data_IF_533842115989
#
_entry.id   IF_533842115989
#
_cell.length_a   1.000
_cell.length_b   1.000
_cell.length_c   1.000
_cell.angle_alpha   90.00
_cell.angle_beta   90.00
_cell.angle_gamma   90.00
#
_symmetry.space_group_name_H-M   'P 1'
#
loop_
_entity.id
_entity.type
_entity.pdbx_description
1 polymer ?
#
# COMPACT_ATOMS: atom_id res chain seq x y z
N UNK A 1 -21.17 -14.83 -2.53
CA UNK A 1 -19.98 -14.53 -1.67
C UNK A 1 -18.71 -13.48 -2.35
N UNK A 2 -18.51 -12.55 -1.56
CA UNK A 2 -17.37 -11.82 -1.58
C UNK A 2 -16.28 -12.09 -2.43
N UNK A 3 -15.61 -13.47 -1.92
CA UNK A 3 -14.23 -14.20 -2.50
C UNK A 3 -14.52 -14.70 -3.82
N UNK A 4 -16.11 -15.28 -4.29
CA UNK A 4 -16.45 -15.79 -5.59
C UNK A 4 -16.27 -14.60 -7.06
N UNK A 5 -16.89 -13.39 -5.97
CA UNK A 5 -16.93 -12.28 -7.06
C UNK A 5 -15.47 -11.77 -7.45
N UNK A 6 -14.38 -11.62 -6.41
CA UNK A 6 -12.72 -11.97 -7.36
C UNK A 6 -12.09 -12.59 -8.14
N UNK A 7 -12.99 -14.31 -7.81
CA UNK A 7 -12.46 -15.18 -8.65
C UNK A 7 -12.95 -14.91 -10.31
N UNK A 8 -14.50 -14.29 -10.44
CA UNK A 8 -14.84 -14.19 -11.44
C UNK A 8 -14.08 -13.00 -12.54
N UNK A 9 -13.86 -11.76 -11.66
CA UNK A 9 -13.65 -10.95 -12.54
C UNK A 9 -12.33 -10.82 -12.61
N UNK A 10 -11.59 -12.31 -12.40
CA UNK A 10 -10.21 -11.75 -13.18
C UNK A 10 -10.48 -12.90 -14.69
N UNK A 11 -11.93 -13.18 -15.14
CA UNK A 11 -12.09 -13.76 -16.12
C UNK A 11 -12.77 -12.90 -17.40
N UNK A 12 -13.19 -12.06 -17.00
CA UNK A 12 -13.74 -11.02 -17.38
C UNK A 12 -13.42 -9.26 -17.46
N UNK A 13 -12.37 -9.36 -16.63
CA UNK A 13 -11.49 -7.78 -16.07
C UNK A 13 -10.27 -7.44 -15.96
N UNK A 14 -9.62 -6.94 -16.18
CA UNK A 14 -7.77 -7.13 -16.35
C UNK A 14 -7.61 -7.59 -14.64
N UNK A 15 -6.40 -8.01 -14.83
CA UNK A 15 -5.99 -7.97 -13.18
C UNK A 15 -5.97 -6.87 -12.47
N UNK A 16 -5.74 -5.41 -12.90
CA UNK A 16 -5.97 -4.85 -12.19
C UNK A 16 -7.02 -4.20 -11.42
N UNK A 17 -7.77 -4.79 -12.18
CA UNK A 17 -9.37 -4.66 -11.85
C UNK A 17 -9.94 -5.33 -10.25
N UNK A 18 -9.03 -6.45 -10.57
CA UNK A 18 -9.08 -7.52 -9.52
C UNK A 18 -8.23 -7.21 -8.33
N UNK A 19 -7.34 -6.62 -8.74
CA UNK A 19 -6.21 -6.34 -7.47
C UNK A 19 -7.36 -5.07 -6.66
N UNK A 20 -7.78 -3.92 -6.87
CA UNK A 20 -8.74 -3.30 -6.94
C UNK A 20 -9.52 -3.51 -5.93
N UNK A 21 -10.45 -4.33 -6.74
CA UNK A 21 -11.75 -4.97 -6.00
C UNK A 21 -11.13 -5.77 -4.68
N UNK A 22 -10.29 -6.83 -4.95
CA UNK A 22 -9.92 -7.49 -3.75
C UNK A 22 -9.39 -6.43 -2.44
N UNK A 23 -8.65 -5.90 -2.87
CA UNK A 23 -8.23 -4.60 -2.03
C UNK A 23 -9.52 -3.93 -1.25
N UNK A 24 -10.39 -3.46 -2.15
CA UNK A 24 -11.49 -2.60 -0.98
C UNK A 24 -12.26 -3.63 -0.54
N UNK A 25 -12.36 -5.00 -0.85
CA UNK A 25 -13.41 -5.96 0.03
C UNK A 25 -12.29 -6.72 1.52
N UNK A 26 -11.01 -6.24 1.24
CA UNK A 26 -9.92 -6.35 2.51
C UNK A 26 -9.87 -5.00 3.46
N UNK A 27 -10.43 -4.26 2.72
CA UNK A 27 -10.11 -2.89 3.42
C UNK A 27 -10.82 -2.84 4.81
N UNK A 28 -10.16 -1.87 5.70
CA UNK A 28 -11.30 -1.75 7.07
C UNK A 28 -11.27 -0.08 6.96
N UNK A 29 -12.32 0.42 5.45
CA UNK A 29 -13.01 1.74 4.73
C UNK A 29 -13.86 1.58 4.07
N UNK A 30 -14.91 1.87 4.06
CA UNK A 30 -15.59 2.56 3.23
C UNK A 30 -16.22 3.98 2.87
N UNK A 31 -17.05 3.62 2.05
CA UNK A 31 -17.43 4.90 1.53
C UNK A 31 -19.03 5.42 2.21
N UNK A 32 -19.64 5.86 2.54
CA UNK A 32 -20.88 6.44 3.18
C UNK A 32 -21.62 7.40 1.45
N UNK A 33 -22.76 7.28 1.70
CA UNK A 33 -23.91 7.97 0.72
C UNK A 33 -23.41 8.95 0.44
N UNK A 34 -22.79 10.12 1.45
CA UNK A 34 -22.65 11.35 1.15
C UNK A 34 -20.94 11.16 0.95
N UNK A 35 -20.71 10.52 0.47
CA UNK A 35 -19.25 10.59 -0.17
C UNK A 35 -18.06 10.43 0.95
N UNK A 36 -18.07 10.62 2.22
CA UNK A 36 -17.13 10.49 3.16
C UNK A 36 -16.87 8.99 3.28
N UNK A 37 -15.49 8.77 3.48
CA UNK A 37 -14.81 7.79 4.06
C UNK A 37 -15.36 7.58 5.46
N UNK A 38 -15.75 6.43 5.64
CA UNK A 38 -15.24 5.62 7.04
C UNK A 38 -14.49 4.27 7.20
N UNK A 39 -14.54 4.18 8.58
CA UNK A 39 -13.42 2.57 9.08
C UNK A 39 -14.85 2.24 9.52
N UNK A 40 -14.47 0.76 8.99
CA UNK A 40 -14.92 -0.32 9.50
C UNK A 40 -13.87 -1.33 10.81
N UNK A 41 -14.69 -1.83 11.51
CA UNK A 41 -13.72 -2.70 12.40
C UNK A 41 -13.81 -3.91 11.89
N UNK A 42 -14.14 -4.35 10.87
CA UNK A 42 -13.81 -5.64 10.27
C UNK A 42 -14.00 -5.31 8.66
N UNK A 43 -12.98 -6.33 8.08
CA UNK A 43 -13.18 -5.77 6.26
C UNK A 43 -14.54 -7.34 5.68
N UNK A 44 -15.17 -6.52 4.74
CA UNK A 44 -15.99 -7.48 4.23
C UNK A 44 -15.39 -8.78 3.61
N UNK A 45 -14.18 -8.86 4.06
CA UNK A 45 -13.43 -9.95 3.10
C UNK A 45 -11.64 -10.07 3.91
N UNK A 46 -11.88 -11.26 4.54
CA UNK A 46 -9.90 -11.86 5.28
C UNK A 46 -9.45 -12.54 4.26
N UNK A 47 -7.90 -12.23 4.60
CA UNK A 47 -6.97 -12.91 3.58
C UNK A 47 -7.44 -14.59 3.84
N UNK A 48 -7.82 -15.06 5.45
CA UNK A 48 -8.02 -16.17 5.74
C UNK A 48 -9.17 -17.10 4.95
N UNK A 49 -10.49 -15.94 4.93
CA UNK A 49 -11.77 -16.75 4.14
C UNK A 49 -11.79 -16.73 3.05
N UNK A 50 -10.33 -15.99 2.35
CA UNK A 50 -10.21 -15.59 0.94
C UNK A 50 -9.58 -17.46 0.39
N UNK A 51 -8.89 -17.66 1.08
CA UNK A 51 -7.60 -18.84 1.46
C UNK A 51 -8.71 -19.77 1.24
N UNK A 52 -9.57 -19.85 2.31
CA UNK A 52 -10.14 -21.13 2.68
C UNK A 52 -11.18 -21.26 1.48
N UNK A 53 -12.24 -20.17 0.89
CA UNK A 53 -12.81 -20.42 -0.33
C UNK A 53 -12.22 -20.87 -1.37
N UNK A 54 -10.80 -20.63 -1.65
CA UNK A 54 -9.67 -20.74 -3.12
C UNK A 54 -8.98 -22.15 -2.98
N UNK A 55 -9.34 -22.53 -1.63
CA UNK A 55 -8.77 -23.58 -1.33
C UNK A 55 -10.35 -25.08 -1.65
N UNK A 56 -11.59 -24.28 -1.34
CA UNK A 56 -12.74 -25.57 -1.51
C UNK A 56 -13.05 -25.55 -2.65
N UNK A 57 -12.31 -24.80 -3.68
CA UNK A 57 -12.75 -24.28 -5.47
C UNK A 57 -12.24 -25.33 -5.91
N UNK A 58 -13.30 -26.26 -6.76
CA UNK A 58 -12.27 -27.19 -7.85
C UNK A 58 -11.30 -26.71 -8.38
N UNK A 59 -10.29 -27.03 -8.95
CA UNK A 59 -9.31 -26.86 -9.58
C UNK A 59 -9.63 -26.70 -11.04
N UNK A 60 -10.97 -26.77 -11.77
CA UNK A 60 -11.55 -26.34 -12.84
C UNK A 60 -12.09 -25.01 -12.66
N UNK A 61 -12.21 -24.35 -11.17
CA UNK A 61 -12.87 -23.12 -11.63
C UNK A 61 -12.34 -22.34 -12.33
N UNK A 62 -13.11 -21.50 -13.05
CA UNK A 62 -12.89 -20.28 -13.85
C UNK A 62 -11.92 -19.22 -13.13
N UNK A 63 -11.33 -19.26 -13.29
CA UNK A 63 -10.13 -17.52 -12.95
C UNK A 63 -9.27 -18.54 -11.30
N UNK A 64 -9.85 -19.27 -10.97
CA UNK A 64 -8.99 -19.89 -9.68
C UNK A 64 -7.45 -19.54 -9.31
N UNK A 65 -7.08 -20.19 -10.65
CA UNK A 65 -5.59 -20.00 -10.86
C UNK A 65 -4.61 -18.64 -11.23
N UNK A 66 -6.02 -17.69 -11.62
CA UNK A 66 -5.03 -16.34 -12.12
C UNK A 66 -5.40 -15.74 -10.86
N UNK A 67 -6.73 -15.86 -9.87
CA UNK A 67 -6.42 -15.49 -8.52
C UNK A 67 -5.73 -15.98 -7.69
N UNK A 68 -5.36 -17.09 -7.30
CA UNK A 68 -4.02 -17.44 -6.32
C UNK A 68 -2.79 -16.95 -7.20
N UNK A 69 -2.45 -16.53 -8.17
CA UNK A 69 -0.92 -15.60 -9.04
C UNK A 69 -1.36 -14.53 -8.03
N UNK A 70 -2.36 -14.02 -8.16
CA UNK A 70 -2.43 -12.45 -8.30
C UNK A 70 -2.54 -12.17 -6.63
N UNK A 71 -3.29 -12.89 -5.39
CA UNK A 71 -3.22 -12.62 -3.92
C UNK A 71 -2.20 -12.23 -3.30
N UNK A 72 -0.91 -12.16 -3.98
CA UNK A 72 0.36 -11.35 -3.45
C UNK A 72 0.22 -9.77 -3.86
N UNK A 73 -0.54 -9.58 -4.68
CA UNK A 73 -0.89 -8.21 -4.97
C UNK A 73 -2.32 -7.74 -3.29
N UNK A 74 -3.32 -8.69 -3.07
CA UNK A 74 -4.36 -8.84 -2.18
C UNK A 74 -4.00 -7.69 -0.73
N UNK A 75 -3.80 -6.99 0.06
CA UNK A 75 -3.40 -6.19 0.92
C UNK A 75 -4.51 -5.92 1.64
N UNK A 76 -4.20 -6.84 3.41
CA UNK A 76 -5.38 -6.35 4.27
C UNK A 76 -4.90 -5.07 4.75
N UNK A 77 -6.23 -4.51 5.66
CA UNK A 77 -6.07 -3.70 6.55
C UNK A 77 -5.95 -2.03 5.77
N UNK A 78 -5.71 -1.98 4.54
CA UNK A 78 -6.02 -0.29 4.06
C UNK A 78 -7.10 0.37 4.59
N UNK A 79 -6.62 1.51 5.17
CA UNK A 79 -7.80 2.31 5.82
C UNK A 79 -8.10 3.63 4.54
N UNK A 80 -7.55 3.66 3.49
CA UNK A 80 -8.35 4.67 2.54
C UNK A 80 -7.68 4.15 1.34
N UNK A 81 -8.50 4.91 0.12
CA UNK A 81 -8.43 4.30 -1.24
C UNK A 81 -6.62 4.75 -1.65
N UNK A 82 -6.35 5.88 -1.07
CA UNK A 82 -4.70 6.45 -1.66
C UNK A 82 -3.74 5.53 -1.25
N UNK A 83 -4.28 4.68 0.09
CA UNK A 83 -2.92 3.71 0.72
C UNK A 83 -2.93 2.30 -0.07
N UNK A 84 -4.27 1.83 -0.55
CA UNK A 84 -4.51 1.08 -1.74
C UNK A 84 -3.72 1.11 -2.95
N UNK A 85 -3.59 2.29 -3.68
CA UNK A 85 -3.27 2.72 -4.77
C UNK A 85 -1.63 2.65 -4.89
N UNK A 86 -0.96 3.62 -3.68
CA UNK A 86 0.44 3.36 -3.32
C UNK A 86 0.20 1.91 -3.10
N UNK A 87 -0.44 1.19 -2.46
CA UNK A 87 0.22 -0.60 -2.14
C UNK A 87 0.58 -1.27 -3.44
N UNK A 88 -0.31 -0.77 -4.74
CA UNK A 88 -0.49 -1.41 -5.83
C UNK A 88 0.82 -1.17 -6.28
N UNK A 89 0.86 0.54 -6.77
CA UNK A 89 1.84 0.96 -7.58
C UNK A 89 3.47 0.61 -6.71
N UNK A 90 3.70 0.68 -5.54
CA UNK A 90 4.90 -0.15 -4.71
C UNK A 90 4.72 -1.36 -5.60
N UNK A 91 4.24 -2.46 -4.77
CA UNK A 91 4.19 -3.88 -5.38
C UNK A 91 4.47 -4.65 -6.75
N UNK A 92 3.74 -3.47 -7.89
CA UNK A 92 3.21 -4.25 -9.16
C UNK A 92 5.02 -4.35 -10.34
N UNK A 93 5.28 -5.03 -10.68
CA UNK A 93 6.38 -5.12 -11.45
C UNK A 93 6.66 -3.67 -12.24
N UNK A 94 7.85 -3.44 -12.55
CA UNK A 94 7.88 -1.78 -13.43
C UNK A 94 7.79 -2.36 -14.84
N UNK A 95 7.30 -3.42 -15.78
CA UNK A 95 6.63 -3.57 -16.45
C UNK A 95 5.23 -3.04 -16.84
N UNK A 96 4.44 -3.65 -15.34
CA UNK A 96 3.12 -3.14 -15.33
C UNK A 96 3.15 -1.56 -14.70
N UNK A 97 4.26 -1.23 -14.71
CA UNK A 97 4.37 0.33 -13.98
C UNK A 97 4.25 0.63 -12.85
N UNK A 98 4.36 -0.18 -12.00
CA UNK A 98 4.57 -0.60 -10.26
C UNK A 98 6.30 -0.09 -10.33
N UNK A 99 6.68 -0.49 -9.09
CA UNK A 99 7.99 -0.23 -8.39
C UNK A 99 8.56 -1.33 -7.76
N UNK A 100 8.15 -2.26 -7.78
CA UNK A 100 8.73 -3.36 -8.12
C UNK A 100 9.25 -3.64 -6.41
N UNK A 101 8.35 -3.63 -5.67
CA UNK A 101 8.73 -3.02 -4.03
C UNK A 101 7.32 -3.78 -3.01
N UNK A 102 7.32 -4.69 -2.71
CA UNK A 102 6.40 -5.40 -2.29
C UNK A 102 6.14 -4.43 -0.26
N UNK A 103 5.01 -4.31 0.05
CA UNK A 103 4.84 -4.03 1.30
C UNK A 103 4.76 -5.25 2.07
N UNK A 104 5.41 -4.74 3.26
CA UNK A 104 5.36 -6.35 4.67
C UNK A 104 3.94 -5.75 5.47
N UNK A 105 3.32 -5.01 5.37
CA UNK A 105 1.97 -4.19 5.58
C UNK A 105 1.24 -3.02 5.63
N UNK A 106 -0.13 -3.38 5.63
CA UNK A 106 -0.45 -1.68 5.16
C UNK A 106 -0.73 -1.63 6.65
N UNK A 107 -1.13 -0.31 7.16
CA UNK A 107 -2.09 0.29 8.90
C UNK A 107 -1.34 -0.55 10.11
N UNK A 108 -0.33 -1.24 9.91
CA UNK A 108 0.28 -1.72 10.76
C UNK A 108 0.72 -1.01 12.03
N UNK A 109 0.12 -1.19 13.16
CA UNK A 109 -0.04 -0.57 14.72
C UNK A 109 1.97 -1.11 14.93
N UNK A 110 2.46 -0.10 15.47
CA UNK A 110 3.84 0.03 16.52
C UNK A 110 3.66 0.50 17.40
N UNK A 111 4.43 -0.20 18.70
CA UNK A 111 4.43 0.33 20.42
C UNK A 111 5.81 0.74 20.56
N UNK A 112 6.04 2.25 20.08
CA UNK A 112 7.14 2.80 20.21
C UNK A 112 7.45 3.18 21.75
N UNK A 113 8.45 3.05 22.40
CA UNK A 113 8.50 3.17 23.80
C UNK A 113 9.39 4.21 23.84
N UNK A 114 9.25 5.39 24.34
CA UNK A 114 10.35 6.28 24.99
C UNK A 114 11.17 5.80 25.42
N UNK A 115 12.62 6.31 24.76
CA UNK A 115 13.73 5.50 25.36
C UNK A 115 14.34 6.38 26.06
N UNK A 116 14.18 7.88 26.11
CA UNK A 116 14.76 8.64 26.89
C UNK A 116 13.76 8.66 28.51
N UNK A 117 12.52 8.43 28.51
CA UNK A 117 11.95 8.39 29.46
C UNK A 117 10.73 7.35 29.64
N UNK A 118 11.73 5.81 30.38
CA UNK A 118 11.01 4.84 29.96
C UNK A 118 9.34 4.71 31.15
N UNK A 119 9.45 5.75 31.89
CA UNK A 119 7.98 5.73 32.43
C UNK A 119 6.81 6.39 32.08
N UNK A 120 7.00 7.01 30.45
CA UNK A 120 6.19 7.17 29.21
C UNK A 120 5.44 5.74 28.57
N UNK A 121 4.29 5.95 28.90
CA UNK A 121 3.71 4.83 28.05
C UNK A 121 3.50 4.83 26.67
N UNK A 122 4.47 3.57 26.36
CA UNK A 122 4.31 3.12 24.90
C UNK A 122 3.48 4.08 23.90
N UNK A 123 3.50 4.72 22.91
CA UNK A 123 2.43 5.56 22.07
C UNK A 123 2.46 4.26 21.11
N UNK A 124 0.98 3.96 20.51
CA UNK A 124 1.00 3.27 19.14
C UNK A 124 1.30 4.08 18.20
N UNK A 125 1.28 4.08 17.10
CA UNK A 125 1.84 4.66 15.99
C UNK A 125 1.42 3.47 14.56
N UNK A 126 0.37 4.20 13.60
CA UNK A 126 -0.12 3.46 12.70
C UNK A 126 0.71 3.92 11.81
N UNK A 127 1.48 2.85 10.70
CA UNK A 127 1.63 3.07 9.42
C UNK A 127 1.48 3.15 8.14
N UNK A 128 1.03 3.65 7.36
CA UNK A 128 0.18 3.25 6.15
C UNK A 128 0.92 2.13 5.09
N UNK A 129 2.13 2.70 5.38
CA UNK A 129 2.69 1.39 4.29
C UNK A 129 4.31 1.09 4.99
N UNK A 130 4.42 -0.16 5.34
CA UNK A 130 5.81 -0.36 5.90
C UNK A 130 6.63 -1.48 4.55
N UNK A 131 7.41 -0.89 4.45
CA UNK A 131 8.41 -1.78 3.55
C UNK A 131 9.33 -2.26 4.66
N UNK A 132 10.02 -3.97 4.16
CA UNK A 132 11.19 -4.13 4.81
C UNK A 132 11.66 -5.39 3.98
N UNK A 133 13.50 -5.17 4.48
CA UNK A 133 14.07 -6.14 3.86
C UNK A 133 15.10 -6.67 4.93
N UNK A 134 15.56 -8.10 4.92
CA UNK A 134 16.36 -8.22 5.58
C UNK A 134 17.79 -7.83 5.31
N UNK A 135 18.67 -6.93 6.28
CA UNK A 135 19.81 -7.04 6.12
C UNK A 135 21.10 -7.59 5.98
N UNK A 136 21.69 -7.57 5.03
CA UNK A 136 22.67 -8.24 4.91
C UNK A 136 24.10 -7.54 5.45
N UNK A 137 24.24 -6.64 6.10
CA UNK A 137 25.32 -5.82 6.59
C UNK A 137 25.18 -6.31 8.65
N UNK A 138 23.99 -6.14 8.92
CA UNK A 138 23.33 -6.19 10.47
C UNK A 138 23.06 -6.99 10.77
N UNK A 139 23.48 -7.76 12.00
CA UNK A 139 23.18 -8.87 12.96
C UNK A 139 21.60 -8.79 13.26
N UNK A 140 21.04 -7.72 13.20
CA UNK A 140 20.10 -7.14 14.22
C UNK A 140 18.29 -7.45 13.39
N UNK A 141 18.80 -7.90 12.13
CA UNK A 141 18.14 -8.22 10.73
C UNK A 141 17.27 -7.72 9.75
N UNK A 142 16.59 -6.50 9.89
CA UNK A 142 15.52 -6.20 9.00
C UNK A 142 16.05 -4.42 8.79
N UNK A 143 16.04 -3.72 7.25
CA UNK A 143 16.05 -2.52 7.59
C UNK A 143 14.37 -2.56 7.18
N UNK A 144 13.93 -1.16 7.49
CA UNK A 144 12.29 -0.99 7.74
C UNK A 144 12.65 0.44 7.28
N UNK A 145 11.16 0.76 6.17
CA UNK A 145 10.98 2.18 5.80
C UNK A 145 9.93 2.34 5.95
N UNK A 146 8.84 3.47 6.84
CA UNK A 146 7.34 3.91 6.59
C UNK A 146 7.55 4.58 5.61
N UNK A 147 6.36 4.73 4.81
CA UNK A 147 5.85 5.39 4.00
C UNK A 147 4.10 6.11 4.53
N UNK A 148 4.27 7.30 4.22
CA UNK A 148 3.05 7.70 5.44
C UNK A 148 2.28 8.79 3.87
N UNK A 149 0.93 8.37 3.59
CA UNK A 149 0.28 9.74 2.58
C UNK A 149 -0.60 10.62 3.48
N UNK A 150 -0.07 11.73 3.26
CA UNK A 150 -0.96 13.26 3.86
C UNK A 150 -1.55 13.57 2.58
N UNK A 151 -3.23 13.71 2.66
CA UNK A 151 -3.66 13.65 1.39
C UNK A 151 -4.05 15.26 1.34
N UNK A 152 -4.45 16.07 2.85
CA UNK A 152 -4.37 17.56 2.57
C UNK A 152 -3.17 18.20 2.82
N UNK A 153 -2.80 19.11 2.34
CA UNK A 153 -1.95 20.08 2.45
C UNK A 153 -2.86 20.92 4.02
N UNK A 154 -1.99 20.94 4.83
CA UNK A 154 -2.84 21.98 6.00
C UNK A 154 -1.59 22.38 6.64
N UNK A 155 -0.68 23.61 6.33
CA UNK A 155 -0.07 24.30 6.46
C UNK A 155 -0.07 24.73 7.98
N UNK A 156 -0.41 23.89 8.77
CA UNK A 156 -0.74 24.40 10.19
C UNK A 156 0.19 23.86 10.62
N UNK A 157 1.16 24.88 11.72
CA UNK A 157 2.43 24.84 12.59
C UNK A 157 2.17 23.91 13.21
N UNK A 158 1.17 23.65 13.81
CA UNK A 158 0.67 22.36 14.91
C UNK A 158 0.72 21.05 14.22
N UNK A 159 0.59 20.75 13.15
CA UNK A 159 0.97 19.27 12.16
C UNK A 159 1.95 19.54 11.94
N UNK A 160 2.72 20.06 11.09
CA UNK A 160 4.54 19.77 11.20
C UNK A 160 5.10 19.79 12.48
N UNK A 161 5.01 19.96 13.62
CA UNK A 161 5.30 19.76 14.51
C UNK A 161 5.06 18.12 14.74
N UNK A 162 3.94 17.87 15.19
CA UNK A 162 3.60 16.59 15.74
C UNK A 162 3.95 15.66 14.12
N UNK A 163 4.49 16.17 13.05
CA UNK A 163 5.02 15.03 11.69
C UNK A 163 6.55 14.67 12.37
N UNK A 164 7.25 16.08 12.76
CA UNK A 164 8.76 15.89 13.18
C UNK A 164 8.91 14.97 14.59
N UNK A 165 7.87 14.94 15.11
CA UNK A 165 7.62 14.01 16.79
C UNK A 165 7.85 12.67 16.24
N UNK A 166 6.89 12.26 15.38
CA UNK A 166 6.44 10.98 14.69
C UNK A 166 7.77 10.91 14.11
N UNK A 167 8.32 11.51 13.29
CA UNK A 167 9.64 11.35 12.22
C UNK A 167 10.40 10.51 13.37
N UNK A 168 10.55 11.28 14.55
CA UNK A 168 11.38 11.35 15.66
C UNK A 168 11.57 10.09 16.32
N UNK A 169 9.78 9.51 16.80
CA UNK A 169 9.93 8.41 17.13
C UNK A 169 10.17 7.11 16.88
N UNK A 170 9.97 7.33 15.00
CA UNK A 170 10.21 5.95 14.19
C UNK A 170 11.46 6.05 14.01
N UNK A 171 12.63 6.84 13.60
CA UNK A 171 13.77 6.89 14.03
C UNK A 171 14.77 6.61 14.84
N UNK A 172 13.78 6.35 16.37
CA UNK A 172 14.18 5.90 17.41
C UNK A 172 14.77 4.17 17.02
N UNK A 173 13.95 4.35 16.51
CA UNK A 173 13.30 2.54 16.40
C UNK A 173 13.57 2.01 14.56
N UNK A 174 14.79 2.84 14.06
CA UNK A 174 15.15 2.25 13.35
C UNK A 174 14.74 2.48 11.83
N UNK A 175 13.25 3.02 11.64
CA UNK A 175 12.35 2.93 10.91
C UNK A 175 12.30 4.35 10.28
N UNK A 176 13.05 4.58 8.95
CA UNK A 176 13.28 5.71 8.32
C UNK A 176 11.87 5.86 7.99
N UNK A 177 11.06 7.00 7.54
CA UNK A 177 9.79 7.67 7.35
C UNK A 177 9.89 8.53 5.94
N UNK A 178 9.35 8.01 5.42
CA UNK A 178 8.78 9.26 4.13
C UNK A 178 7.30 9.49 3.67
N UNK A 179 7.35 10.79 3.63
CA UNK A 179 5.68 11.27 3.47
C UNK A 179 5.87 11.57 2.04
N UNK A 180 4.16 11.08 1.23
CA UNK A 180 4.09 11.44 0.10
C UNK A 180 2.51 12.06 0.01
N UNK A 181 2.08 13.21 -0.78
CA UNK A 181 0.85 13.84 -0.86
C UNK A 181 0.42 13.75 -2.31
N UNK A 182 -0.22 14.38 -2.72
CA UNK A 182 -1.08 14.24 -3.95
C UNK A 182 0.05 14.74 -5.20
N UNK A 183 1.18 15.79 -4.73
CA UNK A 183 1.62 16.37 -5.66
C UNK A 183 3.29 15.35 -6.19
N UNK A 184 3.21 15.25 -5.16
CA UNK A 184 4.47 13.73 -4.93
C UNK A 184 3.66 12.45 -5.72
N UNK A 185 2.45 12.15 -4.94
CA UNK A 185 2.08 11.02 -5.75
C UNK A 185 1.51 10.76 -7.67
N UNK A 186 1.55 12.09 -8.35
CA UNK A 186 1.15 12.54 -9.50
C UNK A 186 2.64 12.62 -10.06
N UNK A 187 3.33 13.04 -9.62
CA UNK A 187 4.76 13.46 -10.35
C UNK A 187 5.77 12.30 -9.94
N UNK A 188 5.83 11.88 -11.49
CA UNK A 188 6.25 11.09 -12.10
C UNK A 188 7.62 10.74 -11.21
N UNK A 189 8.68 12.12 -11.79
CA UNK A 189 9.71 11.88 -10.94
C UNK A 189 10.16 11.76 -9.52
N UNK A 190 9.25 12.26 -8.97
CA UNK A 190 9.69 12.89 -7.89
C UNK A 190 9.11 10.70 -7.44
N UNK A 191 8.24 10.70 -7.81
CA UNK A 191 8.13 8.91 -7.59
C UNK A 191 9.42 8.07 -7.56
N UNK A 192 9.82 8.07 -8.78
CA UNK A 192 10.88 7.23 -9.00
C UNK A 192 12.16 7.60 -8.28
N UNK A 193 12.39 9.07 -7.96
CA UNK A 193 13.27 9.35 -6.51
C UNK A 193 12.87 8.98 -5.40
N UNK A 194 11.59 8.94 -4.93
CA UNK A 194 11.24 8.34 -3.36
C UNK A 194 11.56 6.92 -3.65
N UNK A 195 11.21 6.26 -4.31
CA UNK A 195 11.49 4.80 -4.44
C UNK A 195 12.55 4.19 -5.00
N UNK A 196 13.52 5.30 -5.72
CA UNK A 196 15.02 4.90 -5.36
C UNK A 196 15.75 5.15 -3.87
N UNK A 197 15.00 6.29 -3.10
CA UNK A 197 15.68 6.45 -1.92
C UNK A 197 15.07 5.21 -0.73
N UNK A 198 13.79 4.76 -0.91
CA UNK A 198 13.12 3.72 -0.12
C UNK A 198 14.59 2.09 -0.75
N UNK A 199 14.61 2.10 -1.77
CA UNK A 199 15.37 0.84 -2.07
C UNK A 199 17.00 1.13 -1.81
N UNK A 200 16.82 2.21 -1.54
CA UNK A 200 18.18 2.51 -1.40
C UNK A 200 18.49 1.86 0.48
N UNK A 201 17.90 3.25 1.10
CA UNK A 201 17.54 2.56 2.88
C UNK A 201 17.14 1.26 3.08
N UNK A 202 16.57 0.45 2.20
CA UNK A 202 15.98 -1.29 2.33
C UNK A 202 17.79 -2.18 1.78
N UNK A 203 18.82 -1.49 1.69
CA UNK A 203 19.83 -1.87 1.37
C UNK A 203 20.16 -2.49 -0.04
N UNK A 204 19.15 -2.32 -1.26
CA UNK A 204 19.53 -2.68 -2.46
C UNK A 204 21.10 -1.31 -3.11
N UNK A 205 21.58 -2.22 -3.36
CA UNK A 205 23.42 -1.99 -3.78
C UNK A 205 23.14 -1.59 -5.37
N UNK A 206 22.06 -1.83 -6.37
CA UNK A 206 22.22 -1.73 -7.75
C UNK A 206 21.13 -0.22 -8.05
N UNK A 207 21.52 0.70 -7.39
CA UNK A 207 20.74 2.01 -7.24
C UNK A 207 20.68 1.97 -8.79
N UNK A 208 22.00 2.33 -9.37
CA UNK A 208 22.13 2.77 -10.99
C UNK A 208 20.80 1.87 -12.21
N UNK A 209 21.39 0.67 -11.87
CA UNK A 209 20.45 -0.38 -12.38
C UNK A 209 18.64 -0.12 -12.13
N UNK A 210 18.39 -0.16 -11.03
CA UNK A 210 17.29 0.23 -10.41
C UNK A 210 16.60 1.65 -11.51
N UNK A 211 17.31 2.68 -10.92
CA UNK A 211 17.15 4.37 -11.74
C UNK A 211 17.23 4.14 -13.13
N UNK A 212 17.84 3.26 -14.48
CA UNK A 212 17.45 3.15 -15.54
C UNK A 212 16.22 2.26 -15.87
N UNK A 213 15.79 1.41 -15.16
CA UNK A 213 14.69 0.68 -15.24
C UNK A 213 13.40 1.09 -15.02
N UNK A 214 13.45 2.21 -13.81
CA UNK A 214 12.42 3.22 -13.52
C UNK A 214 11.94 4.12 -14.63
N UNK A 215 13.47 4.68 -15.15
CA UNK A 215 13.22 5.59 -16.38
C UNK A 215 12.89 4.84 -17.38
N UNK A 216 13.14 3.91 -17.93
CA UNK A 216 12.88 2.80 -18.92
C UNK A 216 10.95 2.45 -18.79
N UNK A 217 10.59 2.60 -17.83
CA UNK A 217 9.18 2.10 -17.42
C UNK A 217 8.30 3.50 -17.49
N UNK A 218 8.87 4.71 -17.70
CA UNK A 218 8.56 5.69 -16.95
C UNK A 218 6.57 5.93 -17.18
N UNK A 219 6.66 5.57 -18.72
CA UNK A 219 5.08 5.55 -19.48
C UNK A 219 4.06 4.85 -18.66
N UNK A 220 4.90 3.51 -18.63
CA UNK A 220 3.71 2.06 -17.93
C UNK A 220 3.34 2.78 -16.69
N UNK A 221 4.17 3.34 -16.31
CA UNK A 221 4.16 4.19 -14.63
C UNK A 221 2.96 4.76 -14.62
N UNK A 222 3.04 6.05 -15.87
CA UNK A 222 1.63 7.05 -15.97
C UNK A 222 0.39 6.57 -16.14
N UNK A 223 0.85 5.04 -17.19
CA UNK A 223 -0.60 4.55 -17.46
C UNK A 223 -1.38 4.24 -16.02
N UNK A 224 -0.13 3.38 -15.25
CA UNK A 224 -0.73 2.82 -13.99
C UNK A 224 -1.75 3.74 -13.23
N UNK A 225 -1.19 4.78 -12.69
CA UNK A 225 -1.64 5.84 -12.15
C UNK A 225 -3.21 6.51 -12.47
N UNK A 226 -2.95 6.18 -14.13
CA UNK A 226 -4.32 6.78 -14.49
C UNK A 226 -5.59 5.62 -14.55
N UNK A 227 -5.04 4.34 -14.51
CA UNK A 227 -5.91 3.43 -14.64
C UNK A 227 -6.55 3.46 -13.28
N UNK A 228 -5.33 3.61 -12.03
CA UNK A 228 -5.75 2.67 -10.46
C UNK A 228 -7.34 4.97 -10.17
N UNK A 229 -6.44 5.95 -10.86
CA UNK A 229 -7.56 7.04 -10.47
C UNK A 229 -8.81 6.66 -11.15
N UNK A 230 -8.94 6.63 -12.47
CA UNK A 230 -10.38 5.88 -12.75
C UNK A 230 -10.95 4.87 -12.47
N UNK A 231 -10.07 3.72 -12.24
CA UNK A 231 -11.00 2.59 -11.58
C UNK A 231 -11.58 2.86 -10.02
N UNK A 232 -10.77 3.81 -9.58
CA UNK A 232 -11.45 4.27 -8.18
C UNK A 232 -12.80 4.84 -8.73
N UNK A 233 -12.73 6.19 -9.37
CA UNK A 233 -14.03 7.57 -9.85
C UNK A 233 -15.21 6.24 -10.14
N UNK A 234 -14.92 5.51 -11.01
CA UNK A 234 -15.90 4.21 -11.75
C UNK A 234 -17.32 3.72 -10.63
N UNK A 235 -15.75 3.14 -9.46
CA UNK A 235 -15.92 2.21 -8.07
C UNK A 235 -17.45 3.03 -7.42
N UNK A 236 -16.53 4.46 -6.93
CA UNK A 236 -17.44 5.58 -6.10
C UNK A 236 -18.63 5.92 -7.02
N UNK A 237 -18.75 6.42 -8.69
CA UNK A 237 -20.18 6.63 -9.26
C UNK A 237 -20.88 5.18 -9.13
N UNK A 238 -20.78 3.85 -8.98
CA UNK A 238 -21.35 3.14 -8.89
C UNK A 238 -22.03 3.05 -7.36
N UNK A 239 -21.14 2.78 -6.33
CA UNK A 239 -21.77 3.17 -5.07
C UNK A 239 -22.64 3.64 -4.73
N UNK A 240 -22.84 5.05 -5.52
CA UNK A 240 -23.78 6.31 -5.32
C UNK A 240 -25.13 5.88 -6.25
N UNK A 241 -25.44 4.99 -7.51
CA UNK A 241 -26.55 4.24 -7.89
C UNK A 241 -27.67 3.72 -7.72
N UNK A 242 -27.01 3.09 -6.42
CA UNK A 242 -27.86 2.10 -5.99
C UNK A 242 -27.75 2.31 -4.35
#
# INVERSE_FOLDING_TARGET
APPLAVCLLSRNKSSLHQFVLANLMMASYGHLPNGDLCEFNTPLLTTDELISLLSALDSYSPGLRTTQRNMKYFFSDAASPMEVKMALRSALPYREGGFNQMPLALNKSYLIKDLINPRVQAKERKIDLLFGKMSKSNLSGLNLVAVEYNGAYHDDFYQQRKDNQRTNELNSVSIKEYFVNTDIYRNQLTMQNLFLSIKKDLGDSNLYRIRRTLRRYSHEQFILMNKLDSIYKFTNELIYKF
#
